data_IF_778238649018
#
_entry.id   IF_778238649018
#
_cell.length_a   1.000
_cell.length_b   1.000
_cell.length_c   1.000
_cell.angle_alpha   90.00
_cell.angle_beta   90.00
_cell.angle_gamma   90.00
#
_symmetry.space_group_name_H-M   'P 1'
#
loop_
_entity.id
_entity.type
_entity.pdbx_description
1 polymer ?
#
# COMPACT_ATOMS: atom_id res chain seq x y z
N UNK A 1 8.81 15.30 32.28
CA UNK A 1 7.66 14.49 32.25
C UNK A 1 6.40 14.99 33.11
N UNK A 2 6.52 15.86 34.37
CA UNK A 2 5.57 15.67 35.93
C UNK A 2 4.31 16.12 34.96
N UNK A 3 4.89 17.11 33.56
CA UNK A 3 2.93 17.43 33.28
C UNK A 3 2.04 16.78 32.85
N UNK A 4 2.46 16.11 32.04
CA UNK A 4 1.54 14.86 31.83
C UNK A 4 0.53 14.30 32.49
N UNK A 5 0.65 13.42 33.66
CA UNK A 5 0.17 12.86 34.58
C UNK A 5 -1.03 13.92 35.64
N UNK A 6 -0.39 15.36 35.35
CA UNK A 6 -1.38 16.30 36.10
C UNK A 6 -2.56 16.81 35.44
N UNK A 7 -2.69 16.29 34.00
CA UNK A 7 -3.62 16.81 33.05
C UNK A 7 -4.73 15.58 33.59
N UNK A 8 -6.12 16.68 33.09
CA UNK A 8 -7.42 15.71 33.65
C UNK A 8 -7.23 15.02 32.61
N UNK A 9 -8.17 13.12 33.31
CA UNK A 9 -8.24 12.14 32.96
C UNK A 9 -8.56 12.05 30.89
N UNK A 10 -9.80 12.50 30.49
CA UNK A 10 -10.42 13.29 29.27
C UNK A 10 -9.09 13.90 28.34
N UNK A 11 -8.09 15.16 28.64
CA UNK A 11 -6.95 15.34 28.25
C UNK A 11 -6.10 14.48 27.59
N UNK A 12 -5.61 13.62 28.73
CA UNK A 12 -4.90 12.89 28.81
C UNK A 12 -5.16 11.42 28.02
N UNK A 13 -6.42 10.97 27.84
CA UNK A 13 -7.02 10.25 26.72
C UNK A 13 -6.83 10.87 25.50
N UNK A 14 -7.71 12.28 25.16
CA UNK A 14 -7.41 12.73 23.64
C UNK A 14 -6.11 12.80 23.45
N UNK A 15 -4.53 13.12 24.03
CA UNK A 15 -3.56 12.95 23.46
C UNK A 15 -2.49 12.26 23.20
N UNK A 16 -3.49 10.62 24.04
CA UNK A 16 -3.11 9.58 23.50
C UNK A 16 -4.22 8.81 22.49
N UNK A 17 -5.27 9.31 22.15
CA UNK A 17 -6.07 9.30 21.09
C UNK A 17 -5.42 9.76 19.94
N UNK A 18 -4.97 11.14 19.96
CA UNK A 18 -3.92 11.82 19.08
C UNK A 18 -2.54 11.19 18.28
N UNK A 19 -2.14 10.64 19.59
CA UNK A 19 -0.38 9.93 19.61
C UNK A 19 -0.70 8.69 18.83
N UNK A 20 -1.70 7.88 18.07
CA UNK A 20 -1.78 6.83 17.23
C UNK A 20 -1.47 7.10 16.33
N UNK A 21 -0.84 6.12 15.78
CA UNK A 21 -0.14 6.35 14.52
C UNK A 21 -0.91 6.29 13.23
N UNK A 22 -0.80 6.74 12.03
CA UNK A 22 -1.55 6.65 10.59
C UNK A 22 -0.60 5.52 10.24
N UNK A 23 -1.14 4.02 10.28
CA UNK A 23 -0.15 3.33 10.36
C UNK A 23 -1.09 2.44 8.77
N UNK A 24 0.29 2.16 7.56
CA UNK A 24 -0.07 1.45 6.31
C UNK A 24 0.08 0.02 6.93
N UNK A 25 -0.48 -0.99 7.16
CA UNK A 25 0.24 -2.44 7.49
C UNK A 25 -0.47 -2.99 6.39
N UNK A 26 0.62 -3.90 6.26
CA UNK A 26 0.75 -4.62 5.13
C UNK A 26 0.32 -6.31 5.01
N UNK A 27 -0.05 -6.86 3.65
CA UNK A 27 -0.80 -7.91 3.78
C UNK A 27 0.43 -8.81 2.73
N UNK A 28 0.48 -10.00 2.21
CA UNK A 28 1.61 -10.33 1.33
C UNK A 28 3.19 -10.20 2.08
N UNK A 29 4.25 -11.05 1.70
CA UNK A 29 5.40 -10.60 2.17
C UNK A 29 6.25 -9.83 0.87
N UNK A 30 6.26 -8.65 1.31
CA UNK A 30 6.70 -7.72 0.09
C UNK A 30 8.08 -8.69 -0.15
N UNK A 31 7.92 -8.69 -1.94
CA UNK A 31 9.31 -8.72 -2.78
C UNK A 31 9.54 -7.64 -3.56
N UNK A 32 10.85 -7.35 -3.37
CA UNK A 32 11.15 -6.21 -4.47
C UNK A 32 12.72 -6.62 -4.62
N UNK A 33 12.98 -7.30 -6.16
CA UNK A 33 14.05 -7.55 -6.21
C UNK A 33 15.46 -6.44 -6.57
N UNK A 34 14.91 -5.15 -6.22
CA UNK A 34 15.76 -3.78 -6.13
C UNK A 34 16.34 -3.67 -4.69
N UNK A 35 15.80 -4.58 -3.72
CA UNK A 35 15.95 -4.00 -2.40
C UNK A 35 17.45 -5.07 -1.93
N UNK A 36 18.25 -4.97 -1.51
CA UNK A 36 19.34 -5.97 -1.16
C UNK A 36 19.87 -5.16 0.54
N UNK A 37 20.12 -5.95 1.47
CA UNK A 37 19.64 -7.32 1.79
C UNK A 37 18.13 -7.67 2.01
N UNK A 38 17.56 -8.81 1.44
CA UNK A 38 16.12 -9.16 1.53
C UNK A 38 15.59 -9.17 2.94
N UNK A 39 16.66 -9.67 4.15
CA UNK A 39 16.52 -9.60 5.51
C UNK A 39 15.93 -8.22 5.97
N UNK A 40 16.49 -7.19 5.64
CA UNK A 40 16.17 -6.17 6.20
C UNK A 40 14.86 -5.76 5.60
N UNK A 41 14.43 -5.73 4.45
CA UNK A 41 13.08 -5.59 3.84
C UNK A 41 11.88 -7.22 4.83
N UNK A 42 12.38 -8.36 5.20
CA UNK A 42 11.38 -9.12 5.58
C UNK A 42 11.48 -8.44 7.29
N UNK A 43 12.73 -8.28 7.73
CA UNK A 43 12.08 -7.79 9.02
C UNK A 43 11.25 -6.25 9.27
N UNK A 44 11.70 -5.60 8.29
CA UNK A 44 10.97 -3.78 8.21
C UNK A 44 9.25 -4.59 8.32
N UNK A 45 8.95 -5.38 7.41
CA UNK A 45 7.55 -6.24 7.14
C UNK A 45 7.02 -6.74 8.69
N UNK A 46 7.82 -7.67 9.05
CA UNK A 46 7.62 -8.10 10.64
C UNK A 46 7.13 -7.23 11.59
N UNK A 47 8.39 -5.85 12.05
CA UNK A 47 8.38 -5.36 12.70
C UNK A 47 6.86 -3.90 12.36
N UNK A 48 6.91 -3.69 11.26
CA UNK A 48 5.30 -3.37 10.64
C UNK A 48 3.86 -3.74 11.22
N UNK A 49 3.85 -5.09 11.70
CA UNK A 49 2.60 -5.65 12.35
C UNK A 49 3.10 -5.94 13.80
N UNK A 50 4.05 -5.26 14.55
CA UNK A 50 3.98 -5.48 16.04
C UNK A 50 3.07 -4.25 16.64
N UNK A 51 2.95 -3.94 17.61
CA UNK A 51 1.98 -3.29 18.81
C UNK A 51 2.41 -1.54 18.68
N UNK A 52 2.33 -0.72 18.26
CA UNK A 52 3.25 0.57 18.37
C UNK A 52 3.69 0.59 19.51
N UNK A 53 4.77 1.42 19.58
CA UNK A 53 5.43 2.31 20.69
C UNK A 53 4.67 1.87 21.72
N UNK A 54 3.61 3.12 21.69
CA UNK A 54 3.21 3.44 22.51
C UNK A 54 2.41 2.81 23.34
N UNK A 55 1.39 1.58 22.86
CA UNK A 55 1.13 0.48 23.48
C UNK A 55 1.96 0.02 25.03
N UNK A 56 2.97 0.35 24.97
CA UNK A 56 4.10 -0.82 25.81
C UNK A 56 4.63 0.66 26.67
N UNK A 57 4.13 2.17 26.50
CA UNK A 57 4.63 3.17 27.17
C UNK A 57 3.79 3.35 28.55
N UNK A 58 2.53 3.27 29.01
CA UNK A 58 2.06 2.76 29.90
C UNK A 58 0.71 2.20 30.18
N UNK A 59 -0.17 1.84 30.98
CA UNK A 59 -1.33 1.18 31.10
C UNK A 59 -2.64 1.95 29.90
N UNK A 60 -2.43 3.09 30.40
CA UNK A 60 -3.67 4.10 30.03
C UNK A 60 -3.34 4.43 28.12
N UNK A 61 -1.85 4.05 28.17
CA UNK A 61 -2.24 4.14 26.72
C UNK A 61 -1.84 3.13 25.73
N UNK A 62 -1.86 1.99 26.61
CA UNK A 62 -2.31 0.71 26.14
C UNK A 62 -3.39 0.43 25.86
N UNK A 63 -4.08 0.75 27.17
CA UNK A 63 -5.67 0.52 27.14
C UNK A 63 -6.61 1.20 25.63
N UNK A 64 -5.76 2.34 25.74
CA UNK A 64 -6.23 3.30 24.11
C UNK A 64 -5.86 2.52 22.87
N UNK A 65 -4.45 2.52 22.95
CA UNK A 65 -4.63 1.48 21.78
C UNK A 65 -5.12 0.36 21.57
N UNK A 66 -5.08 -0.60 22.69
CA UNK A 66 -6.10 -1.71 22.32
C UNK A 66 -7.52 -1.61 22.38
N UNK A 67 -8.15 -0.66 22.87
CA UNK A 67 -9.51 -0.14 22.38
C UNK A 67 -10.00 0.09 20.78
N UNK A 68 -8.87 0.83 20.17
CA UNK A 68 -9.60 0.91 18.43
C UNK A 68 -8.81 -0.18 17.43
N UNK A 69 -8.40 -1.24 18.14
CA UNK A 69 -7.36 -2.71 17.70
C UNK A 69 -8.29 -3.51 17.49
N UNK A 70 -9.79 -3.75 18.18
CA UNK A 70 -10.82 -5.18 18.10
C UNK A 70 -11.08 -5.31 17.09
N UNK A 71 -11.60 -6.27 16.82
CA UNK A 71 -12.60 -7.15 15.79
C UNK A 71 -13.95 -6.77 16.58
N UNK A 72 -14.87 -5.86 15.29
CA UNK A 72 -16.26 -6.05 15.60
C UNK A 72 -17.11 -6.97 16.27
N UNK A 73 -18.09 -6.78 16.93
CA UNK A 73 -18.44 -7.57 17.81
C UNK A 73 -19.60 -8.48 16.45
N UNK A 74 -19.50 -9.83 16.43
CA UNK A 74 -20.23 -11.11 15.67
C UNK A 74 -19.38 -10.67 14.70
N UNK A 75 -18.13 -10.27 13.78
CA UNK A 75 -17.27 -10.87 12.65
C UNK A 75 -16.14 -12.12 13.34
N UNK A 76 -16.66 -13.44 13.30
CA UNK A 76 -15.57 -14.56 13.02
C UNK A 76 -15.22 -14.37 11.93
N UNK A 77 -13.61 -14.61 11.93
CA UNK A 77 -12.80 -14.58 10.54
C UNK A 77 -12.38 -15.89 10.91
N UNK A 78 -12.51 -16.58 9.77
CA UNK A 78 -11.96 -18.32 9.21
C UNK A 78 -10.37 -18.30 9.61
N UNK A 79 -9.62 -19.06 10.04
CA UNK A 79 -8.33 -19.29 10.53
C UNK A 79 -7.65 -18.92 9.69
N UNK A 80 -7.91 -19.48 8.47
CA UNK A 80 -6.78 -19.48 7.36
C UNK A 80 -6.89 -17.43 6.68
N UNK A 81 -7.69 -16.87 6.68
CA UNK A 81 -7.27 -14.94 6.31
C UNK A 81 -6.21 -14.77 7.20
N UNK A 82 -5.09 -14.70 6.96
CA UNK A 82 -3.98 -13.68 7.52
C UNK A 82 -4.03 -13.73 9.16
N UNK A 83 -4.04 -14.51 9.85
CA UNK A 83 -4.85 -14.72 11.32
C UNK A 83 -3.67 -14.68 12.29
N UNK A 84 -2.75 -14.18 12.26
CA UNK A 84 -2.06 -15.04 13.88
C UNK A 84 -2.20 -13.99 14.73
N UNK A 85 -2.75 -12.61 14.29
CA UNK A 85 -2.33 -11.92 15.42
C UNK A 85 -2.79 -10.18 14.99
N UNK A 86 -4.24 -10.32 15.17
CA UNK A 86 -5.11 -9.38 13.99
C UNK A 86 -5.67 -7.89 15.13
N UNK A 87 -4.59 -7.04 15.60
CA UNK A 87 -4.87 -6.29 16.57
C UNK A 87 -4.66 -5.18 15.37
N UNK A 88 -3.96 -5.32 14.15
CA UNK A 88 -4.52 -4.40 12.83
C UNK A 88 -5.57 -3.76 12.20
N UNK A 89 -6.43 -4.84 12.58
CA UNK A 89 -7.85 -4.87 11.72
C UNK A 89 -8.59 -3.78 12.02
N UNK A 90 -8.33 -3.21 12.87
CA UNK A 90 -9.03 -2.05 13.48
C UNK A 90 -8.48 -0.52 13.34
N UNK A 91 -7.11 -0.80 13.47
CA UNK A 91 -5.94 0.16 13.74
C UNK A 91 -5.45 0.75 12.47
N UNK A 92 -5.64 0.01 11.42
CA UNK A 92 -4.70 0.64 10.04
C UNK A 92 -5.77 1.60 9.54
N UNK A 93 -5.22 2.51 9.04
CA UNK A 93 -6.07 3.78 8.65
C UNK A 93 -6.17 3.00 6.78
N UNK A 94 -4.75 1.90 6.61
CA UNK A 94 -4.62 1.87 5.22
C UNK A 94 -4.23 0.16 5.82
N UNK A 95 -4.84 -0.66 5.14
CA UNK A 95 -4.45 -2.06 4.48
C UNK A 95 -3.87 -2.27 3.04
N UNK A 96 -2.86 -2.45 3.29
CA UNK A 96 -1.91 -2.49 1.74
C UNK A 96 -1.69 -4.00 1.54
N UNK A 97 -2.05 -4.29 0.06
CA UNK A 97 -1.75 -6.10 -0.52
C UNK A 97 -0.40 -5.55 -1.37
N UNK A 98 0.48 -6.28 -0.80
CA UNK A 98 1.86 -6.18 -1.43
C UNK A 98 1.92 -7.66 -2.67
N UNK A 99 2.89 -7.24 -3.56
CA UNK A 99 2.85 -8.28 -4.74
C UNK A 99 3.96 -9.35 -4.45
N UNK A 100 3.36 -10.40 -3.58
CA UNK A 100 4.50 -11.39 -3.05
C UNK A 100 5.05 -12.37 -4.85
N UNK A 101 6.70 -13.32 -4.12
CA UNK A 101 6.75 -13.04 -5.47
C UNK A 101 6.16 -14.79 -5.12
N UNK A 102 4.98 -15.93 -6.39
CA UNK A 102 4.74 -16.92 -6.80
C UNK A 102 5.43 -17.40 -7.28
N UNK A 103 6.15 -18.68 -6.15
CA UNK A 103 6.87 -20.06 -6.63
C UNK A 103 6.27 -20.71 -6.71
N UNK A 104 4.85 -20.96 -6.07
CA UNK A 104 4.25 -22.55 -5.81
C UNK A 104 2.65 -22.01 -6.13
N UNK A 105 1.83 -23.15 -6.77
CA UNK A 105 0.17 -23.36 -6.98
C UNK A 105 -0.46 -23.00 -5.59
N UNK A 106 0.30 -23.15 -4.63
CA UNK A 106 -0.44 -23.26 -3.22
C UNK A 106 -0.23 -21.91 -2.50
N UNK A 107 0.69 -21.16 -2.99
CA UNK A 107 1.06 -19.73 -2.72
C UNK A 107 -0.09 -18.81 -4.01
N UNK A 108 0.01 -19.37 -4.79
CA UNK A 108 -0.76 -18.69 -5.52
C UNK A 108 -2.40 -18.86 -5.35
N UNK A 109 -3.05 -20.19 -5.04
CA UNK A 109 -4.06 -19.68 -3.69
C UNK A 109 -4.73 -19.30 -3.12
N UNK A 110 -3.51 -18.81 -2.28
CA UNK A 110 -3.70 -18.51 -1.10
C UNK A 110 -3.52 -17.07 -1.28
N UNK A 111 -2.96 -16.35 -2.12
CA UNK A 111 -2.84 -14.72 -2.61
C UNK A 111 -4.18 -14.38 -3.26
N UNK A 112 -4.43 -15.41 -3.92
CA UNK A 112 -6.32 -15.20 -4.77
C UNK A 112 -7.07 -15.13 -3.18
N UNK A 113 -7.28 -15.96 -2.73
CA UNK A 113 -8.18 -16.03 -1.18
C UNK A 113 -7.56 -14.38 -0.68
N UNK A 114 -6.77 -14.38 -0.15
CA UNK A 114 -6.22 -13.19 0.96
C UNK A 114 -6.95 -11.68 -0.59
N UNK A 115 -6.50 -11.74 -1.75
CA UNK A 115 -7.48 -10.72 -2.25
C UNK A 115 -8.72 -10.78 -2.44
N UNK A 116 -9.47 -11.70 -2.47
CA UNK A 116 -10.97 -12.00 -2.29
C UNK A 116 -11.59 -11.45 -0.93
N UNK A 117 -10.82 -11.46 0.17
CA UNK A 117 -10.38 -11.05 1.37
C UNK A 117 -10.80 -9.81 2.00
N UNK A 118 -10.05 -8.88 0.35
CA UNK A 118 -9.89 -7.26 0.33
C UNK A 118 -11.73 -7.01 0.25
N UNK A 119 -12.36 -7.79 -0.36
CA UNK A 119 -13.65 -7.11 -0.11
C UNK A 119 -14.74 -7.14 0.95
N UNK A 120 -14.07 -8.15 2.46
CA UNK A 120 -14.38 -7.72 3.73
C UNK A 120 -13.74 -6.91 4.06
N UNK A 121 -12.42 -6.41 4.04
CA UNK A 121 -11.74 -5.52 4.71
C UNK A 121 -12.45 -4.22 4.60
N UNK A 122 -12.67 -3.44 3.43
CA UNK A 122 -13.77 -2.10 4.27
C UNK A 122 -14.41 -1.86 4.97
N UNK A 123 -15.24 -3.01 5.72
CA UNK A 123 -15.85 -3.26 6.93
C UNK A 123 -15.19 -2.93 8.21
N UNK A 124 -13.83 -3.55 7.72
CA UNK A 124 -13.13 -3.61 8.75
C UNK A 124 -11.77 -2.40 9.31
N UNK A 125 -11.56 -1.48 8.13
CA UNK A 125 -10.58 -0.63 8.00
C UNK A 125 -10.86 0.43 6.92
N UNK A 126 -10.02 1.52 7.30
CA UNK A 126 -10.84 3.22 6.49
C UNK A 126 -10.24 2.47 5.02
N UNK A 127 -9.34 2.31 4.54
CA UNK A 127 -8.57 2.47 3.37
C UNK A 127 -8.27 0.67 2.47
N UNK A 128 -8.01 0.58 1.42
CA UNK A 128 -7.72 -0.69 1.36
C UNK A 128 -6.46 0.03 0.27
N UNK A 129 -5.33 -0.50 -0.16
CA UNK A 129 -4.56 -0.33 -0.63
C UNK A 129 -4.12 -1.52 -1.74
N UNK A 130 -3.46 -1.19 -2.99
CA UNK A 130 -2.95 -2.75 -3.88
C UNK A 130 -1.70 -2.09 -4.45
N UNK A 131 -0.77 -2.65 -4.41
CA UNK A 131 0.23 -2.71 -5.73
C UNK A 131 -0.18 -2.83 -6.93
N UNK A 132 0.54 -1.75 -7.97
CA UNK A 132 0.20 -1.69 -9.10
C UNK A 132 0.64 -3.07 -9.61
N UNK A 133 1.50 -4.00 -9.11
CA UNK A 133 2.16 -5.02 -9.79
C UNK A 133 1.53 -6.14 -9.37
N UNK A 134 0.29 -6.31 -8.59
CA UNK A 134 -0.89 -6.82 -8.65
C UNK A 134 -1.84 -6.73 -9.70
N UNK A 135 -2.21 -5.52 -10.11
CA UNK A 135 -3.48 -5.00 -10.94
C UNK A 135 -3.32 -5.03 -12.09
N UNK A 136 -1.91 -3.96 -12.55
CA UNK A 136 -1.52 -3.95 -13.96
C UNK A 136 -0.10 -3.36 -13.34
N UNK A 137 0.86 -4.19 -14.08
CA UNK A 137 2.67 -3.33 -12.88
C UNK A 137 2.78 -2.46 -13.73
N UNK A 138 2.89 -1.34 -12.95
CA UNK A 138 3.30 0.41 -13.27
C UNK A 138 4.58 0.14 -13.68
N UNK A 139 5.69 -0.79 -13.67
CA UNK A 139 6.84 -0.51 -14.57
C UNK A 139 7.26 -1.64 -15.13
N UNK A 140 7.36 -1.29 -16.43
CA UNK A 140 6.97 -2.68 -17.65
C UNK A 140 7.60 -3.86 -17.42
N UNK A 141 8.78 -3.62 -16.59
CA UNK A 141 9.76 -4.80 -16.15
C UNK A 141 9.34 -5.85 -15.10
N UNK A 142 8.58 -4.97 -14.25
CA UNK A 142 8.08 -6.02 -12.77
C UNK A 142 7.73 -7.24 -14.13
N UNK A 143 7.30 -8.46 -13.83
CA UNK A 143 6.33 -9.71 -14.13
C UNK A 143 4.95 -9.32 -13.85
N UNK A 144 3.71 -9.25 -14.54
CA UNK A 144 2.78 -9.65 -13.83
C UNK A 144 2.30 -10.76 -12.78
N UNK A 145 1.75 -10.14 -11.95
CA UNK A 145 1.49 -11.16 -11.43
C UNK A 145 0.20 -12.57 -11.92
N UNK A 146 0.94 -13.90 -11.31
CA UNK A 146 0.09 -14.99 -12.25
C UNK A 146 -1.51 -14.89 -11.38
N UNK A 147 -2.25 -13.84 -11.20
CA UNK A 147 -3.72 -13.90 -10.53
C UNK A 147 -4.64 -13.34 -11.80
N UNK A 148 -5.52 -14.34 -11.82
CA UNK A 148 -5.99 -14.13 -12.71
C UNK A 148 -6.78 -12.63 -12.68
N UNK A 149 -7.12 -11.84 -13.73
CA UNK A 149 -7.63 -10.51 -13.81
C UNK A 149 -9.15 -10.36 -13.60
N UNK A 150 -9.58 -11.33 -14.05
CA UNK A 150 -10.89 -11.24 -13.77
C UNK A 150 -11.11 -11.17 -12.39
N UNK A 151 -10.70 -11.66 -11.37
CA UNK A 151 -10.54 -12.00 -9.89
C UNK A 151 -10.37 -10.39 -9.39
N UNK A 152 -8.56 -9.82 -10.11
CA UNK A 152 -8.70 -8.86 -9.16
C UNK A 152 -9.97 -7.64 -9.87
N UNK A 153 -10.11 -7.49 -11.06
CA UNK A 153 -11.88 -6.82 -11.24
C UNK A 153 -12.62 -7.03 -10.34
N UNK A 154 -13.05 -7.97 -10.19
CA UNK A 154 -14.35 -8.37 -8.93
C UNK A 154 -14.10 -7.78 -8.09
N UNK A 155 -12.48 -7.78 -7.58
CA UNK A 155 -11.86 -6.87 -6.13
C UNK A 155 -11.73 -5.30 -6.01
N UNK A 156 -11.33 -5.67 -7.69
CA UNK A 156 -11.66 -4.01 -7.47
C UNK A 156 -12.56 -2.91 -7.83
N UNK A 157 -13.87 -3.99 -8.66
CA UNK A 157 -15.19 -3.38 -8.94
C UNK A 157 -15.60 -3.38 -7.36
N UNK A 158 -15.86 -4.02 -6.47
CA UNK A 158 -16.23 -4.15 -5.17
C UNK A 158 -15.95 -2.76 -4.40
N UNK A 159 -15.15 -2.08 -4.40
CA UNK A 159 -14.81 -1.00 -4.12
C UNK A 159 -15.08 0.61 -4.44
N UNK A 160 -15.32 1.35 -3.72
CA UNK A 160 -15.94 2.67 -4.56
C UNK A 160 -14.60 3.20 -4.50
N UNK A 161 -13.65 3.23 -3.41
CA UNK A 161 -12.50 3.67 -3.93
C UNK A 161 -11.23 3.06 -3.41
N UNK A 162 -10.20 2.91 -4.03
CA UNK A 162 -8.98 2.25 -4.12
C UNK A 162 -8.05 2.54 -4.03
N UNK A 163 -6.55 3.07 -3.20
CA UNK A 163 -5.77 3.24 -3.27
C UNK A 163 -4.90 2.16 -3.98
N UNK A 164 -3.98 2.73 -4.82
CA UNK A 164 -3.01 2.34 -5.84
C UNK A 164 -1.98 2.54 -5.60
N UNK A 165 -0.84 1.81 -4.95
CA UNK A 165 0.79 2.19 -4.54
C UNK A 165 1.15 1.70 -6.58
N UNK A 166 1.79 2.92 -6.55
CA UNK A 166 2.30 2.76 -8.43
C UNK A 166 3.55 2.20 -8.11
N UNK A 167 4.45 2.17 -7.23
CA UNK A 167 5.78 2.00 -6.54
C UNK A 167 5.93 1.89 -5.32
N UNK A 168 6.85 1.14 -5.06
CA UNK A 168 7.52 0.99 -3.53
C UNK A 168 9.02 1.86 -3.66
N UNK A 169 8.99 1.99 -2.68
CA UNK A 169 10.77 2.73 -2.79
C UNK A 169 11.15 2.49 -1.17
N UNK A 170 12.06 1.51 -1.45
CA UNK A 170 12.71 1.21 0.19
C UNK A 170 14.02 2.06 0.59
N UNK A 171 13.90 2.48 1.89
CA UNK A 171 14.61 3.14 2.28
C UNK A 171 15.68 2.56 3.50
N UNK A 172 17.04 1.83 3.51
CA UNK A 172 17.53 1.57 4.21
C UNK A 172 17.96 2.52 4.86
N UNK A 173 17.16 2.58 6.60
CA UNK A 173 17.84 3.70 6.92
C UNK A 173 17.36 3.36 8.55
N UNK A 174 18.08 3.64 9.81
CA UNK A 174 17.66 3.39 11.09
C UNK A 174 16.67 4.39 11.61
N UNK A 175 16.24 3.82 12.82
CA UNK A 175 15.00 4.43 13.20
C UNK A 175 15.28 6.01 13.81
N UNK A 176 16.62 6.38 14.00
CA UNK A 176 17.27 7.51 14.39
C UNK A 176 17.12 8.51 13.41
N UNK A 177 17.90 8.27 11.83
CA UNK A 177 18.06 8.86 10.88
C UNK A 177 16.56 9.22 10.46
N UNK A 178 15.32 8.41 10.51
CA UNK A 178 13.91 8.70 10.34
C UNK A 178 13.70 9.57 10.89
N UNK A 179 13.55 9.52 12.38
CA UNK A 179 13.15 10.36 13.53
C UNK A 179 13.70 11.77 12.98
N UNK A 180 15.26 12.25 13.38
CA UNK A 180 15.87 13.04 12.90
C UNK A 180 15.35 14.35 11.31
N UNK A 181 14.64 13.53 10.33
CA UNK A 181 13.84 14.37 9.25
C UNK A 181 12.38 13.85 9.70
N UNK A 182 12.19 13.92 10.67
CA UNK A 182 10.76 13.80 10.69
C UNK A 182 9.39 12.91 9.97
N UNK A 183 10.15 11.60 9.47
CA UNK A 183 10.13 10.51 7.97
C UNK A 183 9.31 9.47 9.53
N UNK A 184 8.19 8.95 8.75
CA UNK A 184 7.81 7.75 9.43
C UNK A 184 7.19 7.64 11.23
N UNK A 185 6.69 8.77 11.15
CA UNK A 185 5.37 9.02 12.43
C UNK A 185 6.83 8.54 13.33
N UNK A 186 7.66 8.76 13.66
CA UNK A 186 8.88 9.10 14.91
C UNK A 186 9.41 7.19 14.77
N UNK A 187 8.92 6.70 13.60
CA UNK A 187 9.64 4.92 13.23
C UNK A 187 8.33 3.77 13.79
N UNK A 188 7.00 4.88 13.88
CA UNK A 188 5.88 3.88 14.27
C UNK A 188 5.08 3.71 12.95
N UNK A 189 5.38 4.53 12.22
CA UNK A 189 4.77 4.37 10.76
C UNK A 189 5.89 3.98 9.49
N UNK A 190 6.40 2.47 9.74
CA UNK A 190 7.34 2.75 8.91
C UNK A 190 6.93 1.99 7.78
N UNK A 191 5.82 2.35 7.28
CA UNK A 191 5.13 2.66 5.29
C UNK A 191 4.06 3.91 5.41
N UNK A 192 5.21 4.43 4.41
CA UNK A 192 4.11 5.87 4.13
C UNK A 192 3.32 5.74 2.59
N UNK A 193 2.00 5.70 2.85
CA UNK A 193 1.66 6.16 1.17
C UNK A 193 1.33 7.57 0.69
N UNK A 194 2.28 8.26 -0.05
CA UNK A 194 2.57 9.39 -0.66
C UNK A 194 1.97 9.59 -1.98
N UNK A 195 1.48 11.40 -2.01
CA UNK A 195 0.68 11.42 -3.28
C UNK A 195 2.20 11.18 -4.40
N UNK A 196 2.27 11.00 -5.54
CA UNK A 196 3.28 10.87 -6.34
C UNK A 196 3.47 12.40 -7.17
N UNK A 197 2.51 13.00 -6.97
CA UNK A 197 2.56 14.35 -7.03
C UNK A 197 3.27 15.32 -5.84
N UNK A 198 3.22 14.95 -4.78
CA UNK A 198 3.45 15.94 -4.00
C UNK A 198 4.94 16.17 -3.77
N UNK A 199 5.33 17.01 -4.55
CA UNK A 199 7.16 17.33 -4.83
C UNK A 199 7.81 17.27 -3.16
N UNK A 200 7.22 18.38 -2.25
CA UNK A 200 7.90 18.30 -1.13
C UNK A 200 7.92 17.46 -0.29
N UNK A 201 6.53 16.31 -0.01
CA UNK A 201 6.97 15.24 0.77
C UNK A 201 7.98 14.06 -0.24
N UNK A 202 8.37 14.09 -1.93
CA UNK A 202 9.22 13.24 -2.09
C UNK A 202 10.69 13.19 -2.02
N UNK A 203 10.78 14.81 -2.00
CA UNK A 203 12.12 15.54 -1.83
C UNK A 203 12.35 15.55 -0.71
N UNK A 204 11.85 15.23 0.27
CA UNK A 204 12.28 14.53 1.94
C UNK A 204 12.96 13.33 1.91
N UNK A 205 11.59 12.52 1.24
CA UNK A 205 12.68 10.94 1.22
C UNK A 205 13.83 11.14 0.10
N UNK A 206 13.56 11.64 -0.47
CA UNK A 206 14.94 11.52 -1.39
C UNK A 206 16.34 12.05 -0.95
N UNK A 207 16.19 12.83 0.15
CA UNK A 207 17.30 13.17 0.81
C UNK A 207 17.70 12.38 2.00
N UNK A 208 16.59 11.90 2.86
CA UNK A 208 17.11 10.50 3.79
C UNK A 208 17.67 9.20 2.55
N UNK A 209 17.32 9.53 1.81
CA UNK A 209 17.63 8.29 0.89
C UNK A 209 19.03 8.38 0.19
N UNK A 210 19.34 9.73 -0.32
CA UNK A 210 20.99 10.44 -0.59
C UNK A 210 21.79 9.72 0.64
N UNK A 211 21.30 10.63 1.72
CA UNK A 211 21.90 10.50 3.25
C UNK A 211 22.58 8.56 4.07
N UNK A 212 21.88 7.71 3.18
CA UNK A 212 22.01 6.12 3.58
C UNK A 212 22.67 5.55 2.44
N UNK A 213 23.27 6.21 1.59
CA UNK A 213 23.76 6.21 0.90
C UNK A 213 23.55 4.41 0.08
N UNK A 214 22.59 4.39 -0.16
CA UNK A 214 21.70 3.02 -0.49
C UNK A 214 22.27 2.76 -2.41
N UNK A 215 22.33 1.41 -2.41
CA UNK A 215 22.80 0.66 -3.80
C UNK A 215 21.23 0.95 -4.56
N UNK A 216 21.38 1.65 -5.85
CA UNK A 216 21.54 2.04 -6.73
C UNK A 216 20.00 1.96 -7.12
N UNK A 217 18.93 1.07 -6.55
CA UNK A 217 18.05 0.40 -7.36
C UNK A 217 16.61 1.52 -7.25
N UNK A 218 16.56 2.24 -6.79
CA UNK A 218 15.68 3.28 -6.51
C UNK A 218 15.94 4.81 -7.23
N UNK A 219 17.77 5.31 -7.78
CA UNK A 219 17.89 6.09 -8.56
C UNK A 219 16.85 6.40 -9.50
N UNK A 220 16.73 5.97 -10.26
CA UNK A 220 15.86 5.44 -11.48
C UNK A 220 14.54 6.03 -11.80
N UNK A 221 14.11 5.97 -10.46
CA UNK A 221 12.45 6.81 -9.74
C UNK A 221 12.67 8.31 -9.43
N UNK A 222 13.71 8.52 -8.65
CA UNK A 222 13.81 9.83 -7.59
C UNK A 222 14.31 10.75 -8.95
N UNK A 223 14.85 9.93 -10.24
CA UNK A 223 15.33 10.65 -11.61
C UNK A 223 14.18 11.20 -12.18
N UNK A 224 13.11 10.25 -12.66
CA UNK A 224 11.97 10.29 -13.33
C UNK A 224 10.52 11.20 -12.41
N UNK A 225 10.71 10.80 -11.48
CA UNK A 225 9.17 11.22 -10.94
C UNK A 225 8.86 12.61 -11.14
N UNK A 226 9.88 13.65 -10.75
CA UNK A 226 9.72 15.21 -11.34
C UNK A 226 9.97 15.86 -12.86
N UNK A 227 9.72 14.47 -13.65
CA UNK A 227 9.29 14.85 -15.37
C UNK A 227 8.34 14.39 -15.57
N UNK A 228 8.06 15.45 -16.88
CA UNK A 228 6.88 15.00 -17.69
C UNK A 228 6.72 13.66 -18.16
N UNK A 229 7.97 12.77 -18.50
CA UNK A 229 7.70 11.13 -18.29
C UNK A 229 6.82 10.83 -17.48
N UNK A 230 7.21 10.94 -16.29
CA UNK A 230 6.56 10.68 -14.86
C UNK A 230 4.95 10.41 -15.20
N UNK A 231 4.58 12.17 -15.58
CA UNK A 231 3.52 12.24 -15.48
C UNK A 231 2.39 11.39 -17.10
N UNK A 232 2.97 11.47 -18.12
CA UNK A 232 3.02 11.07 -19.60
C UNK A 232 3.02 9.21 -18.99
N UNK A 233 3.33 8.80 -18.20
CA UNK A 233 3.42 7.33 -17.83
C UNK A 233 2.08 6.94 -16.93
N UNK A 234 1.86 8.02 -15.96
CA UNK A 234 0.35 7.75 -15.06
C UNK A 234 -0.56 7.70 -16.40
N UNK A 235 -1.09 8.89 -16.90
CA UNK A 235 -1.79 9.33 -17.54
C UNK A 235 -1.89 7.88 -18.35
N UNK A 236 -0.81 7.07 -19.38
CA UNK A 236 -0.74 5.79 -20.07
C UNK A 236 -1.34 4.62 -19.18
N UNK A 237 -0.97 4.68 -18.07
CA UNK A 237 -1.10 3.77 -17.26
C UNK A 237 -3.07 3.76 -16.70
N UNK A 238 -3.38 4.56 -16.66
CA UNK A 238 -4.99 4.95 -16.04
C UNK A 238 -5.40 4.54 -17.59
N UNK A 239 -5.02 4.98 -18.69
CA UNK A 239 -5.76 4.43 -20.01
C UNK A 239 -5.45 2.86 -20.05
N UNK A 240 -4.51 2.25 -19.87
CA UNK A 240 -4.77 1.43 -20.20
C UNK A 240 -5.17 -0.02 -18.73
N UNK A 241 -5.56 0.19 -17.59
CA UNK A 241 -6.62 0.42 -17.15
C UNK A 241 -7.89 0.66 -17.01
N UNK A 242 -8.08 1.86 -17.49
CA UNK A 242 -9.42 1.63 -18.25
C UNK A 242 -9.76 0.78 -19.33
N UNK A 243 -9.26 1.14 -20.25
CA UNK A 243 -9.42 -0.78 -21.20
C UNK A 243 -9.52 -1.93 -20.63
N UNK A 244 -8.98 -2.26 -19.99
CA UNK A 244 -8.69 -3.91 -19.01
C UNK A 244 -10.29 -3.49 -18.63
N UNK A 245 -10.67 -2.38 -17.70
CA UNK A 245 -11.78 -2.78 -17.22
C UNK A 245 -12.99 -2.61 -18.13
N UNK A 246 -12.79 -2.00 -19.28
CA UNK A 246 -14.11 -1.91 -20.07
C UNK A 246 -13.89 -3.41 -20.62
N UNK A 247 -12.79 -4.44 -21.31
CA UNK A 247 -13.11 -5.33 -21.41
C UNK A 247 -13.35 -6.57 -20.62
N UNK A 248 -13.19 -6.49 -19.24
CA UNK A 248 -13.78 -6.99 -18.39
C UNK A 248 -15.13 -7.01 -17.78
N UNK A 249 -15.49 -5.82 -18.26
CA UNK A 249 -17.40 -5.48 -17.99
C UNK A 249 -18.22 -5.88 -19.02
N UNK A 250 -17.74 -5.38 -20.38
CA UNK A 250 -18.48 -5.13 -21.36
C UNK A 250 -17.91 -6.29 -22.54
N UNK A 251 -17.20 -6.60 -22.61
CA UNK A 251 -16.78 -7.91 -23.53
C UNK A 251 -16.66 -9.29 -22.77
N UNK A 252 -16.85 -9.49 -21.70
CA UNK A 252 -17.22 -11.03 -21.39
C UNK A 252 -18.38 -11.16 -20.67
N UNK A 253 -19.62 -11.61 -21.28
CA UNK A 253 -20.14 -12.37 -22.48
C UNK A 253 -19.76 -11.15 -23.88
N UNK A 254 -19.32 -11.10 -24.76
CA UNK A 254 -19.13 -10.41 -26.07
C UNK A 254 -20.75 -9.96 -26.46
N UNK A 255 -20.42 -8.86 -26.39
CA UNK A 255 -21.48 -7.45 -26.84
C UNK A 255 -21.88 -8.07 -28.01
N UNK A 256 -22.66 -8.16 -28.75
CA UNK A 256 -22.50 -7.86 -30.66
C UNK A 256 -22.38 -7.34 -30.82
N UNK A 257 -22.29 -5.46 -30.39
CA UNK A 257 -21.38 -4.53 -31.19
C UNK A 257 -19.76 -4.22 -30.83
N UNK A 258 -19.53 -4.17 -31.83
CA UNK A 258 -17.75 -3.54 -31.76
C UNK A 258 -17.82 -2.31 -30.86
N UNK A 259 -18.32 -1.53 -30.53
CA UNK A 259 -18.56 -0.66 -29.60
C UNK A 259 -17.07 -0.59 -28.88
N UNK A 260 -17.16 -1.31 -27.61
CA UNK A 260 -16.15 -1.32 -26.58
C UNK A 260 -14.80 -1.77 -27.16
N UNK A 261 -14.68 -2.15 -27.74
CA UNK A 261 -13.34 -3.19 -28.48
C UNK A 261 -12.67 -1.78 -29.44
N UNK A 262 -13.26 -1.46 -30.18
CA UNK A 262 -12.85 0.31 -30.55
C UNK A 262 -12.19 1.18 -29.82
N UNK A 263 -13.11 1.08 -28.55
CA UNK A 263 -12.68 2.01 -27.53
C UNK A 263 -11.54 1.34 -26.64
N UNK A 264 -10.95 0.38 -26.28
CA UNK A 264 -10.32 0.05 -25.86
C UNK A 264 -9.00 -0.03 -26.53
N UNK A 265 -9.04 -0.67 -28.01
CA UNK A 265 -8.19 -0.40 -28.53
C UNK A 265 -7.18 1.20 -28.92
N UNK A 266 -8.75 2.00 -29.09
CA UNK A 266 -8.08 3.26 -29.07
C UNK A 266 -7.43 4.04 -27.65
N UNK A 267 -7.92 3.51 -26.75
CA UNK A 267 -7.36 4.06 -25.51
C UNK A 267 -6.05 3.44 -25.15
N UNK A 268 -5.48 2.17 -25.79
CA UNK A 268 -4.11 1.70 -25.47
C UNK A 268 -3.41 2.36 -26.36
N UNK A 269 -3.90 2.97 -27.63
CA UNK A 269 -3.18 3.83 -28.26
C UNK A 269 -2.78 5.37 -27.91
N UNK A 270 -3.71 6.09 -27.85
CA UNK A 270 -3.85 7.61 -27.17
C UNK A 270 -4.80 7.28 -25.78
N UNK A 271 -3.72 7.89 -24.70
CA UNK A 271 -4.11 7.92 -23.39
C UNK A 271 -5.34 9.05 -23.37
N UNK A 272 -5.14 10.29 -23.87
CA UNK A 272 -6.52 11.34 -23.95
C UNK A 272 -7.80 10.79 -24.11
N UNK A 273 -8.17 9.91 -24.98
CA UNK A 273 -9.14 9.02 -24.84
C UNK A 273 -10.04 8.82 -23.98
N UNK A 274 -9.40 8.70 -22.54
CA UNK A 274 -10.06 8.16 -21.11
C UNK A 274 -10.71 9.61 -20.88
N UNK A 275 -11.00 10.73 -21.45
CA UNK A 275 -11.45 12.01 -20.93
C UNK A 275 -12.77 12.03 -21.94
N UNK A 276 -13.00 11.50 -23.33
CA UNK A 276 -13.87 11.44 -24.00
C UNK A 276 -15.16 10.99 -23.66
N UNK A 277 -16.47 11.92 -23.86
CA UNK A 277 -17.73 10.94 -23.73
C UNK A 277 -18.06 10.05 -23.78
N UNK A 278 -17.80 9.21 -24.97
CA UNK A 278 -18.24 7.63 -25.53
C UNK A 278 -17.19 6.78 -24.86
N UNK A 279 -16.06 7.24 -24.20
CA UNK A 279 -15.02 5.98 -23.17
C UNK A 279 -15.74 6.75 -22.05
N UNK A 280 -16.37 7.61 -21.66
CA UNK A 280 -17.07 7.71 -19.78
C UNK A 280 -18.77 6.82 -19.79
N UNK A 281 -19.14 6.68 -20.43
CA UNK A 281 -20.30 5.43 -20.83
C UNK A 281 -20.09 4.62 -19.96
N UNK A 282 -18.32 3.70 -20.52
CA UNK A 282 -18.24 2.65 -20.09
C UNK A 282 -17.55 2.02 -19.54
N UNK A 283 -17.26 3.76 -18.73
CA UNK A 283 -16.02 3.53 -17.12
C UNK A 283 -17.49 3.75 -16.22
N UNK A 284 -18.43 3.52 -15.96
CA UNK A 284 -19.59 4.00 -15.16
C UNK A 284 -19.56 2.45 -14.43
N UNK A 285 -19.37 2.78 -12.80
CA UNK A 285 -18.99 2.11 -12.04
C UNK A 285 -17.16 1.46 -11.59
N UNK A 286 -16.27 2.12 -12.75
CA UNK A 286 -15.13 2.15 -12.81
C UNK A 286 -14.60 2.70 -11.04
N UNK A 287 -13.68 1.86 -10.33
CA UNK A 287 -13.90 2.69 -9.30
C UNK A 287 -12.61 3.89 -8.77
N UNK A 288 -13.21 4.54 -7.93
CA UNK A 288 -11.85 5.42 -7.95
C UNK A 288 -10.61 5.38 -7.95
N UNK A 289 -9.85 5.59 -8.45
CA UNK A 289 -8.20 5.28 -8.14
C UNK A 289 -7.02 6.13 -7.19
N UNK A 290 -6.86 6.02 -6.16
CA UNK A 290 -6.04 7.21 -5.47
C UNK A 290 -4.87 6.61 -5.81
N UNK A 291 -4.02 7.25 -6.32
CA UNK A 291 -2.57 7.15 -6.75
C UNK A 291 -2.04 7.51 -5.68
N UNK A 292 -0.62 6.51 -5.26
CA UNK A 292 0.75 7.16 -4.43
C UNK A 292 1.78 6.12 -4.64
N UNK A 293 2.81 6.68 -4.54
CA UNK A 293 4.29 5.57 -3.85
C UNK A 293 4.53 5.27 -2.25
N UNK A 294 4.56 3.97 -2.47
CA UNK A 294 5.15 3.99 -0.75
C UNK A 294 6.36 3.51 -0.78
N UNK A 295 6.46 4.65 0.25
CA UNK A 295 7.99 4.72 1.10
C UNK A 295 7.77 3.36 1.92
N UNK A 296 8.59 2.97 2.49
CA UNK A 296 9.24 1.53 3.35
C UNK A 296 10.38 2.00 3.95
N UNK A 297 10.40 1.57 5.55
CA UNK A 297 11.52 1.94 6.06
C UNK A 297 11.86 0.99 6.29
N UNK A 298 13.57 0.57 6.30
CA UNK A 298 14.25 -0.59 6.07
C UNK A 298 15.36 -0.67 6.97
N UNK A 299 14.97 -0.63 8.44
CA UNK A 299 15.83 -0.66 9.53
C UNK A 299 17.47 -1.88 8.88
N UNK A 300 18.30 -1.78 8.75
CA UNK A 300 19.49 -2.55 8.77
C UNK A 300 19.59 -3.35 9.84
N UNK A 301 19.39 -4.90 9.54
CA UNK A 301 19.50 -5.51 10.85
C UNK A 301 20.26 -5.29 11.76
N UNK A 302 20.74 -5.05 12.95
CA UNK A 302 21.49 -4.77 13.70
C UNK A 302 22.75 -6.13 13.41
N UNK A 303 24.12 -5.67 13.41
CA UNK A 303 25.06 -6.49 13.32
C UNK A 303 24.84 -6.72 14.92
N UNK A 304 24.70 -8.40 14.92
CA UNK A 304 24.58 -8.88 16.48
C UNK A 304 26.27 -8.60 16.55
N UNK A 305 26.58 -7.32 17.85
CA UNK A 305 27.91 -7.91 18.30
C UNK A 305 27.12 -8.93 19.42
N UNK A 306 28.27 -9.75 18.49
CA UNK A 306 28.80 -11.07 19.19
C UNK A 306 28.93 -10.67 21.08
N UNK A 307 28.40 -10.75 21.50
CA UNK A 307 29.28 -10.68 23.10
C UNK A 307 29.77 -11.17 23.44
N UNK A 308 30.95 -11.02 23.41
CA UNK A 308 32.21 -11.81 23.30
C UNK A 308 32.52 -13.45 22.92
#
# INVERSE_FOLDING_TARGET
MARFATLPAELRQLVWEFALPARVVEVGEPCDPDILPEEDLRQAWILNRKYPAMAHACWESRRIALAKFKLPKGVTLAPDCMTDARWWWKSAEIIHFNAPEIITPQQRRRLEDDLLDLMKVPILCRKVSISADVVHPFLRFRNRSDIPKSLVWEVLSSMETCIISLHTVCIRATNQQARELGLFGNGDEPAQLIDPFDKAAITRFRQLWMETKQEVSSVKFFDTIDTDRFTFRVERWLSEMSAEYIDFKWTSPPFPTPGPQIITESLRRYPAQRHNPDTKQYLAGFPTLELRIMFRLCPPAAVDHVIT
#
